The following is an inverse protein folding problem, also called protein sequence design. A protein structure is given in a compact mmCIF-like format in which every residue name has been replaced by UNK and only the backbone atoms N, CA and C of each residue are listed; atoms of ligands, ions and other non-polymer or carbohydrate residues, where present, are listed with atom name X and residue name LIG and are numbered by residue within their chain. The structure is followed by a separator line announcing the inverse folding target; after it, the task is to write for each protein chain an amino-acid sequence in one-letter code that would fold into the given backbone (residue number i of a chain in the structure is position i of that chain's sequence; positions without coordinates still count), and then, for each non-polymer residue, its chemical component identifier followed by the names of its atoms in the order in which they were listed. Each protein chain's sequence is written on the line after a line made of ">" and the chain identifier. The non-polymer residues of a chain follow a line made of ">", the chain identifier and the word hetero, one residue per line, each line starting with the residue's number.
data_IF_844657215833
#
_entry.id   IF_844657215833
#
_cell.length_a   1.000
_cell.length_b   1.000
_cell.length_c   1.000
_cell.angle_alpha   90.00
_cell.angle_beta   90.00
_cell.angle_gamma   90.00
#
_symmetry.space_group_name_H-M   'P 1'
#
loop_
_entity.id
_entity.type
_entity.pdbx_description
1 polymer ?
#
# COMPACT_ATOMS: atom_id res chain seq x y z
N UNK A 1 -33.81 31.32 -4.32
CA UNK A 1 -32.53 30.90 -4.50
C UNK A 1 -31.96 30.76 -3.99
N UNK A 2 -31.54 29.63 -2.61
CA UNK A 2 -30.17 29.55 -1.94
C UNK A 2 -29.30 30.63 -2.23
N UNK A 3 -28.80 31.54 -1.48
CA UNK A 3 -27.80 32.20 -2.10
C UNK A 3 -26.31 31.82 -1.71
N UNK A 4 -25.64 30.87 -3.00
CA UNK A 4 -24.73 30.56 -2.42
C UNK A 4 -23.22 31.53 -1.86
N UNK A 5 -22.58 31.02 -1.16
CA UNK A 5 -21.70 31.91 -0.06
C UNK A 5 -20.36 30.96 -0.77
N UNK A 6 -18.81 32.42 -0.63
CA UNK A 6 -17.52 32.29 -0.35
C UNK A 6 -17.81 30.97 0.79
N UNK A 7 -16.62 29.93 0.30
CA UNK A 7 -16.55 28.59 0.94
C UNK A 7 -17.43 27.51 0.80
N UNK A 8 -18.51 27.59 -0.07
CA UNK A 8 -19.38 26.83 -0.23
C UNK A 8 -18.91 25.79 -1.19
N UNK A 9 -19.19 24.21 -0.94
CA UNK A 9 -19.10 23.58 -2.34
C UNK A 9 -19.98 23.50 -3.22
N UNK A 10 -19.80 23.16 -4.42
CA UNK A 10 -20.74 23.34 -5.65
C UNK A 10 -20.38 22.50 -6.29
N UNK A 11 -21.47 21.88 -7.28
CA UNK A 11 -21.24 20.96 -8.54
C UNK A 11 -21.72 21.43 -9.61
N UNK A 12 -20.93 21.75 -10.91
CA UNK A 12 -20.80 22.31 -11.96
C UNK A 12 -22.55 20.80 -12.79
N UNK A 13 -23.45 21.79 -13.39
CA UNK A 13 -24.53 20.94 -14.06
C UNK A 13 -24.58 21.15 -15.36
N UNK A 14 -23.81 22.20 -16.33
CA UNK A 14 -23.79 22.18 -17.58
C UNK A 14 -22.54 21.48 -18.08
N UNK A 15 -22.91 21.48 -19.08
CA UNK A 15 -21.17 21.20 -19.71
C UNK A 15 -20.79 22.93 -20.39
N UNK A 16 -19.17 22.39 -19.99
CA UNK A 16 -18.40 23.75 -20.53
C UNK A 16 -18.77 24.63 -19.81
N UNK A 17 -17.67 25.76 -19.47
CA UNK A 17 -17.14 27.02 -19.17
C UNK A 17 -17.25 27.87 -19.84
N UNK A 18 -17.02 29.38 -19.28
CA UNK A 18 -16.55 30.46 -19.54
C UNK A 18 -15.32 30.15 -19.68
N UNK A 19 -14.70 29.74 -20.74
CA UNK A 19 -12.89 29.61 -21.16
C UNK A 19 -12.57 30.51 -20.48
N UNK A 20 -11.62 30.36 -19.25
CA UNK A 20 -10.62 31.57 -18.64
C UNK A 20 -9.39 30.60 -19.05
N UNK A 21 -8.16 31.77 -18.80
CA UNK A 21 -6.90 30.95 -18.67
C UNK A 21 -6.16 30.24 -17.89
N UNK A 22 -7.42 29.21 -16.81
CA UNK A 22 -7.04 28.52 -15.77
C UNK A 22 -7.73 27.31 -16.56
N UNK A 23 -8.55 27.26 -17.92
CA UNK A 23 -9.38 25.79 -18.23
C UNK A 23 -10.84 26.11 -18.04
N UNK A 24 -11.85 25.38 -18.51
CA UNK A 24 -13.03 25.00 -18.47
C UNK A 24 -13.32 24.00 -17.65
N UNK A 25 -14.45 23.96 -16.88
CA UNK A 25 -15.19 22.75 -16.29
C UNK A 25 -16.27 22.24 -16.29
N UNK A 26 -16.66 20.87 -16.91
CA UNK A 26 -17.31 20.02 -17.51
C UNK A 26 -18.26 19.82 -16.02
N UNK A 27 -19.48 19.40 -16.53
CA UNK A 27 -20.80 18.61 -16.07
C UNK A 27 -19.97 17.70 -15.06
N UNK A 28 -19.83 17.89 -13.96
CA UNK A 28 -19.70 17.27 -12.57
C UNK A 28 -18.53 17.72 -11.77
N UNK A 29 -18.03 18.65 -12.57
CA UNK A 29 -16.92 18.68 -11.54
C UNK A 29 -17.53 20.08 -10.52
N UNK A 30 -16.73 19.40 -9.32
CA UNK A 30 -17.03 19.68 -7.87
C UNK A 30 -15.79 20.63 -7.33
N UNK A 31 -16.12 22.18 -7.11
CA UNK A 31 -14.98 22.67 -6.46
C UNK A 31 -15.81 23.75 -5.26
N UNK A 32 -14.79 24.49 -4.34
CA UNK A 32 -15.40 25.56 -3.62
C UNK A 32 -15.81 27.15 -3.90
N UNK A 33 -16.13 27.45 -3.75
CA UNK A 33 -16.48 28.85 -4.40
C UNK A 33 -15.46 29.74 -3.16
N UNK A 34 -14.15 30.35 -4.14
CA UNK A 34 -13.62 31.49 -3.91
C UNK A 34 -13.98 32.89 -3.91
N UNK A 35 -15.18 33.16 -4.49
CA UNK A 35 -15.36 34.86 -4.56
C UNK A 35 -16.63 34.14 -5.43
N UNK A 36 -17.48 35.63 -5.47
CA UNK A 36 -19.04 35.50 -6.37
C UNK A 36 -18.99 37.14 -6.87
N UNK A 37 -19.22 37.57 -7.80
CA UNK A 37 -19.47 38.87 -8.05
C UNK A 37 -20.86 38.64 -9.18
N UNK A 38 -21.81 39.55 -7.90
CA UNK A 38 -22.81 39.84 -8.54
C UNK A 38 -23.16 40.76 -9.75
N UNK A 39 -23.82 40.68 -10.68
CA UNK A 39 -23.74 41.52 -12.18
C UNK A 39 -25.54 41.85 -12.13
N UNK A 40 -26.31 40.99 -11.31
CA UNK A 40 -27.51 41.56 -11.16
C UNK A 40 -28.58 40.22 -12.78
N UNK A 41 -29.26 39.61 -11.94
CA UNK A 41 -30.17 38.51 -13.18
C UNK A 41 -28.94 37.25 -13.09
N UNK A 42 -29.25 36.35 -14.39
CA UNK A 42 -29.06 35.07 -14.41
C UNK A 42 -27.26 34.93 -14.72
N UNK A 43 -26.27 36.19 -14.81
CA UNK A 43 -25.20 36.62 -14.99
C UNK A 43 -24.53 36.69 -13.57
N UNK A 44 -24.49 35.92 -12.78
CA UNK A 44 -23.89 36.21 -11.67
C UNK A 44 -22.92 35.08 -12.08
N UNK A 45 -21.04 35.17 -11.53
CA UNK A 45 -20.36 34.79 -11.64
C UNK A 45 -19.67 34.02 -10.68
N UNK A 46 -19.41 33.26 -10.55
CA UNK A 46 -18.96 32.01 -9.33
C UNK A 46 -17.54 32.09 -9.50
N UNK A 47 -16.47 31.89 -8.75
CA UNK A 47 -15.25 31.87 -9.09
C UNK A 47 -14.87 30.46 -7.95
N UNK A 48 -14.32 28.98 -9.07
CA UNK A 48 -14.56 27.87 -8.46
C UNK A 48 -12.99 27.38 -8.38
N UNK A 49 -12.28 27.20 -7.50
CA UNK A 49 -10.10 27.22 -7.73
C UNK A 49 -10.11 27.95 -8.69
N UNK A 50 -10.15 29.12 -8.64
CA UNK A 50 -9.79 29.87 -9.37
C UNK A 50 -10.39 30.43 -11.25
N UNK A 51 -11.14 29.27 -11.36
CA UNK A 51 -11.84 29.45 -13.02
C UNK A 51 -13.36 30.37 -12.46
N UNK A 52 -13.77 30.85 -13.50
CA UNK A 52 -14.94 31.29 -13.87
C UNK A 52 -16.12 30.39 -13.86
N UNK A 53 -17.39 30.59 -13.74
CA UNK A 53 -18.66 30.00 -14.37
C UNK A 53 -19.94 30.65 -13.89
N UNK A 54 -21.27 30.75 -14.34
CA UNK A 54 -22.56 31.19 -14.60
C UNK A 54 -23.03 30.41 -13.08
N UNK A 55 -23.29 31.59 -11.79
CA UNK A 55 -23.82 30.48 -11.02
C UNK A 55 -25.06 30.11 -11.00
N UNK A 56 -25.87 30.02 -12.09
CA UNK A 56 -27.05 29.47 -12.37
C UNK A 56 -26.69 28.10 -13.36
N UNK A 57 -25.51 27.52 -13.51
CA UNK A 57 -24.96 26.16 -13.65
C UNK A 57 -24.13 25.50 -12.61
N UNK A 58 -24.25 26.29 -11.23
CA UNK A 58 -24.27 25.09 -10.21
C UNK A 58 -25.09 25.28 -9.37
N UNK A 59 -25.12 23.95 -9.10
CA UNK A 59 -25.92 23.21 -7.78
C UNK A 59 -25.21 22.99 -6.10
N UNK A 60 -26.19 23.24 -5.59
CA UNK A 60 -25.43 23.28 -4.21
C UNK A 60 -24.57 21.47 -3.99
N UNK A 61 -23.21 21.50 -3.92
CA UNK A 61 -23.02 19.93 -3.59
C UNK A 61 -23.28 19.28 -2.78
N UNK A 62 -23.72 18.13 -3.58
CA UNK A 62 -23.97 16.54 -2.65
C UNK A 62 -23.51 15.64 -2.98
N UNK A 63 -23.01 14.62 -2.08
CA UNK A 63 -22.07 13.39 -2.14
C UNK A 63 -22.83 12.85 -3.12
N UNK A 64 -21.69 12.56 -3.97
CA UNK A 64 -22.62 11.06 -4.98
C UNK A 64 -21.74 9.98 -5.02
N UNK A 65 -22.40 8.38 -5.27
CA UNK A 65 -21.76 7.28 -4.97
C UNK A 65 -20.78 7.23 -6.29
N UNK A 66 -19.76 6.68 -5.63
CA UNK A 66 -18.44 6.76 -6.06
C UNK A 66 -17.35 7.57 -5.75
N UNK A 67 -18.09 9.25 -4.98
CA UNK A 67 -17.32 10.27 -4.76
C UNK A 67 -16.37 9.44 -3.50
N UNK A 68 -14.89 10.60 -3.49
CA UNK A 68 -14.51 10.17 -1.82
C UNK A 68 -15.01 11.95 -1.22
N UNK A 69 -15.33 11.18 0.23
CA UNK A 69 -15.39 12.59 0.75
C UNK A 69 -15.07 11.98 2.40
N UNK A 70 -14.69 13.57 3.55
CA UNK A 70 -14.46 13.65 4.57
C UNK A 70 -15.05 13.63 5.53
N UNK A 71 -15.42 13.49 6.94
CA UNK A 71 -16.28 13.90 7.78
C UNK A 71 -15.61 15.04 8.10
N UNK A 72 -16.49 16.50 8.34
CA UNK A 72 -15.91 17.36 9.07
C UNK A 72 -16.39 17.84 9.99
N UNK A 73 -17.81 17.38 10.46
CA UNK A 73 -18.71 17.85 12.20
C UNK A 73 -19.28 16.03 11.98
N UNK A 74 -19.67 16.27 13.22
CA UNK A 74 -20.80 15.27 13.32
C UNK A 74 -21.59 16.17 14.01
N UNK A 75 -23.13 16.15 14.39
CA UNK A 75 -24.63 16.64 14.94
C UNK A 75 -24.64 15.62 16.13
N UNK A 76 -24.55 14.46 15.74
CA UNK A 76 -24.33 13.50 17.26
C UNK A 76 -23.31 12.86 18.24
N UNK A 77 -23.18 13.05 19.19
CA UNK A 77 -22.06 13.04 19.88
C UNK A 77 -21.31 11.53 19.95
N UNK A 78 -22.04 10.38 19.47
CA UNK A 78 -21.32 9.18 19.49
C UNK A 78 -20.90 8.89 18.07
N UNK A 79 -21.20 9.93 17.35
CA UNK A 79 -20.38 10.47 15.61
C UNK A 79 -19.07 10.77 15.61
N UNK A 80 -18.86 11.90 16.88
CA UNK A 80 -17.42 13.29 17.49
C UNK A 80 -16.33 12.51 16.87
N UNK A 81 -15.76 11.06 17.49
CA UNK A 81 -14.95 10.62 17.18
C UNK A 81 -14.44 10.34 15.82
N UNK A 82 -15.51 10.32 14.61
CA UNK A 82 -15.14 10.57 13.57
C UNK A 82 -15.22 11.37 12.44
N UNK A 83 -14.70 12.46 13.16
CA UNK A 83 -13.86 13.88 12.80
C UNK A 83 -12.65 13.53 12.30
N UNK A 84 -12.75 13.95 10.76
CA UNK A 84 -11.60 13.53 10.31
C UNK A 84 -11.77 11.92 9.37
N UNK A 85 -12.30 11.31 9.36
CA UNK A 85 -12.69 9.82 8.93
C UNK A 85 -12.86 10.34 6.92
N UNK A 86 -12.28 9.66 6.40
CA UNK A 86 -12.51 9.58 5.02
C UNK A 86 -12.90 8.29 3.91
N UNK A 87 -14.16 8.06 3.45
CA UNK A 87 -14.48 6.85 2.58
C UNK A 87 -15.17 7.40 1.56
N UNK A 88 -15.28 6.26 0.66
CA UNK A 88 -15.99 6.11 -0.51
C UNK A 88 -17.57 6.24 -0.73
N UNK A 89 -18.30 7.33 -0.79
CA UNK A 89 -19.88 6.92 -0.84
C UNK A 89 -20.14 5.83 -1.68
N UNK A 90 -20.66 4.52 -1.03
CA UNK A 90 -21.17 3.59 -1.99
C UNK A 90 -23.10 3.58 -2.25
N UNK A 91 -23.32 4.22 -1.39
CA UNK A 91 -24.82 4.31 -1.35
C UNK A 91 -25.32 5.59 -0.78
N UNK A 92 -26.54 6.10 -1.30
CA UNK A 92 -27.43 7.04 -0.86
C UNK A 92 -27.93 6.07 0.06
N UNK A 93 -28.25 6.60 1.94
CA UNK A 93 -29.00 5.94 2.58
C UNK A 93 -30.06 7.05 2.76
N UNK A 94 -31.09 5.84 2.47
CA UNK A 94 -32.79 6.54 2.84
C UNK A 94 -33.05 7.65 3.88
N UNK A 95 -33.99 8.40 3.16
CA UNK A 95 -34.40 9.63 4.13
C UNK A 95 -34.90 8.97 5.46
N UNK A 96 -34.34 9.19 7.06
CA UNK A 96 -34.34 8.90 7.77
C UNK A 96 -35.23 10.19 8.60
N UNK A 97 -36.90 9.38 9.12
CA UNK A 97 -37.97 9.84 9.58
C UNK A 97 -38.52 10.97 10.08
N UNK A 98 -37.51 12.09 9.10
CA UNK A 98 -37.49 13.61 8.95
C UNK A 98 -37.32 13.77 7.96
N UNK A 99 -37.31 13.19 6.34
CA UNK A 99 -37.01 13.49 5.47
C UNK A 99 -35.75 14.27 4.85
N UNK A 100 -34.71 13.80 5.71
CA UNK A 100 -33.34 14.44 5.76
C UNK A 100 -32.74 12.98 4.69
N UNK A 101 -31.88 13.58 3.45
CA UNK A 101 -30.88 12.75 3.04
C UNK A 101 -29.59 12.17 3.43
N UNK A 102 -29.08 11.22 3.41
CA UNK A 102 -28.29 10.64 4.20
C UNK A 102 -27.15 9.82 3.25
N UNK A 103 -25.88 9.70 3.44
CA UNK A 103 -24.96 9.15 2.76
C UNK A 103 -24.06 8.20 3.24
N UNK A 104 -23.51 7.03 2.94
CA UNK A 104 -23.21 5.72 3.76
C UNK A 104 -22.28 5.48 2.62
N UNK A 105 -20.97 4.43 3.25
CA UNK A 105 -19.58 4.65 2.57
C UNK A 105 -19.12 3.21 2.83
N UNK A 106 -18.02 2.52 2.17
CA UNK A 106 -17.13 1.51 2.15
C UNK A 106 -16.63 1.14 4.08
N UNK A 107 -16.27 2.72 3.94
CA UNK A 107 -15.63 2.64 5.55
C UNK A 107 -16.25 4.28 6.63
N UNK A 108 -18.05 4.37 6.45
CA UNK A 108 -18.31 5.08 7.11
C UNK A 108 -18.23 5.27 8.50
N UNK A 109 -17.36 4.44 9.01
CA UNK A 109 -17.92 3.97 10.42
C UNK A 109 -19.06 4.04 11.26
N UNK A 110 -19.83 2.85 10.29
CA UNK A 110 -21.16 2.30 10.95
C UNK A 110 -22.31 3.33 10.31
N UNK A 111 -21.99 4.65 10.10
CA UNK A 111 -22.62 5.86 10.46
C UNK A 111 -23.03 5.51 8.92
N UNK A 112 -24.65 6.94 8.96
CA UNK A 112 -24.59 7.50 7.72
C UNK A 112 -24.80 9.10 8.22
N UNK A 113 -24.32 9.74 7.28
CA UNK A 113 -24.16 10.99 7.57
C UNK A 113 -24.93 12.01 6.46
N UNK A 114 -25.27 13.34 6.77
CA UNK A 114 -25.61 13.77 5.76
C UNK A 114 -24.74 14.84 5.40
N UNK A 115 -25.03 15.50 4.09
CA UNK A 115 -24.60 16.51 3.26
C UNK A 115 -23.52 17.53 3.60
N UNK A 116 -24.29 18.01 4.80
CA UNK A 116 -23.49 19.39 5.56
C UNK A 116 -22.75 18.55 6.60
N UNK A 117 -22.93 17.50 6.71
CA UNK A 117 -21.43 17.02 7.93
C UNK A 117 -20.33 16.60 6.93
N UNK A 118 -20.40 16.85 5.69
CA UNK A 118 -19.18 15.60 4.81
C UNK A 118 -18.86 17.06 3.93
N UNK A 119 -17.28 16.86 3.44
CA UNK A 119 -16.81 17.77 2.66
C UNK A 119 -16.06 17.17 1.44
N UNK A 120 -15.75 17.00 -0.50
CA UNK A 120 -15.49 16.30 -1.25
C UNK A 120 -14.26 16.62 -0.57
N UNK A 121 -13.96 15.37 -1.08
CA UNK A 121 -12.27 15.39 -0.79
C UNK A 121 -11.81 15.47 -2.49
N UNK A 122 -11.27 16.65 -2.97
CA UNK A 122 -10.99 17.00 -4.42
C UNK A 122 -9.85 16.18 -4.90
N UNK A 123 -9.82 15.62 -5.69
CA UNK A 123 -8.81 14.69 -5.94
C UNK A 123 -7.54 16.15 -6.57
N UNK A 124 -6.47 15.81 -5.59
CA UNK A 124 -6.12 17.01 -6.17
C UNK A 124 -5.89 17.44 -7.64
N UNK A 125 -6.31 18.72 -7.97
CA UNK A 125 -6.15 19.45 -9.21
C UNK A 125 -4.69 19.14 -9.90
N UNK A 126 -4.71 18.73 -11.13
CA UNK A 126 -3.01 18.18 -11.38
C UNK A 126 -2.06 19.86 -11.10
N UNK A 127 -1.29 19.41 -10.26
CA UNK A 127 -0.42 20.92 -10.07
C UNK A 127 0.21 21.09 -10.95
N UNK A 128 -0.02 22.22 -11.09
CA UNK A 128 0.61 23.24 -12.23
C UNK A 128 1.74 22.69 -13.04
N UNK A 129 1.41 22.28 -13.98
CA UNK A 129 2.61 21.84 -15.25
C UNK A 129 3.84 22.76 -14.47
N UNK A 130 4.92 21.86 -13.90
CA UNK A 130 6.12 22.43 -14.06
C UNK A 130 6.95 22.77 -15.31
N UNK A 131 6.73 23.70 -16.11
CA UNK A 131 7.47 23.53 -17.42
C UNK A 131 8.22 22.85 -17.53
N UNK A 132 7.69 21.79 -18.81
CA UNK A 132 8.54 20.38 -18.87
C UNK A 132 9.92 20.46 -19.58
N UNK A 133 11.00 20.44 -18.95
CA UNK A 133 12.22 20.86 -19.24
C UNK A 133 12.49 19.39 -20.35
N UNK A 134 12.65 19.92 -21.34
CA UNK A 134 13.62 18.95 -22.62
C UNK A 134 14.93 18.59 -22.37
N UNK A 135 15.20 17.54 -22.18
CA UNK A 135 16.72 16.72 -22.21
C UNK A 135 17.28 16.40 -23.27
N UNK A 136 18.25 16.25 -24.15
CA UNK A 136 18.70 14.81 -25.14
C UNK A 136 18.81 13.24 -24.20
N UNK A 137 18.34 12.19 -24.96
CA UNK A 137 19.05 10.79 -23.97
C UNK A 137 17.76 10.66 -23.72
N UNK A 138 16.93 11.69 -23.06
CA UNK A 138 15.78 11.52 -22.71
C UNK A 138 14.45 10.82 -22.97
N UNK A 139 13.79 9.93 -22.67
CA UNK A 139 12.38 9.55 -22.68
C UNK A 139 11.13 10.31 -22.41
N UNK A 140 10.13 10.80 -22.68
CA UNK A 140 8.61 11.48 -22.69
C UNK A 140 7.70 10.55 -22.85
N UNK A 141 6.26 10.87 -22.09
CA UNK A 141 5.46 10.84 -22.33
C UNK A 141 4.37 11.77 -23.45
N UNK A 142 3.89 11.44 -24.40
CA UNK A 142 3.18 12.17 -25.01
C UNK A 142 1.56 12.30 -24.52
N UNK A 143 0.87 13.21 -24.73
CA UNK A 143 -0.73 13.67 -24.39
C UNK A 143 -1.44 12.12 -24.59
N UNK A 144 -1.23 11.66 -25.83
CA UNK A 144 -1.84 10.32 -25.52
C UNK A 144 -1.29 9.01 -25.33
N UNK A 145 -0.49 9.21 -23.99
CA UNK A 145 -0.06 8.08 -23.42
C UNK A 145 1.04 7.58 -23.34
N UNK A 146 2.12 7.60 -25.04
CA UNK A 146 2.98 6.49 -25.48
C UNK A 146 4.11 7.14 -25.07
N UNK A 147 5.09 6.05 -24.94
CA UNK A 147 6.37 6.36 -24.62
C UNK A 147 7.23 7.02 -25.69
N UNK A 148 7.56 8.23 -26.12
CA UNK A 148 8.25 8.29 -26.82
C UNK A 148 10.09 8.48 -26.94
N UNK A 149 11.23 8.36 -27.30
CA UNK A 149 12.28 9.04 -27.00
C UNK A 149 13.25 8.07 -27.83
N UNK A 150 14.59 8.05 -27.62
CA UNK A 150 15.16 9.06 -27.21
C UNK A 150 15.56 10.14 -27.65
N UNK A 151 15.01 11.51 -27.16
CA UNK A 151 14.88 12.75 -27.62
C UNK A 151 16.33 13.21 -28.40
N UNK A 152 16.62 14.22 -28.98
CA UNK A 152 18.05 14.66 -29.70
C UNK A 152 17.67 15.84 -30.00
N UNK A 153 18.73 16.43 -30.15
CA UNK A 153 19.20 17.95 -29.88
C UNK A 153 19.54 18.27 -31.32
N UNK A 154 18.78 19.13 -32.12
CA UNK A 154 19.21 19.41 -33.63
C UNK A 154 20.00 20.12 -33.61
N UNK A 155 20.73 20.04 -34.50
CA UNK A 155 22.20 20.76 -34.70
C UNK A 155 22.39 22.19 -35.21
N UNK A 156 21.04 22.59 -36.17
CA UNK A 156 20.16 23.85 -36.56
C UNK A 156 18.87 23.16 -36.58
N UNK A 157 18.12 24.74 -35.44
CA UNK A 157 16.63 24.33 -35.60
C UNK A 157 16.21 25.86 -36.52
N UNK A 158 14.55 25.68 -36.99
CA UNK A 158 14.06 26.81 -37.16
C UNK A 158 13.20 27.43 -35.88
N UNK A 159 11.48 27.79 -36.44
CA UNK A 159 10.37 27.58 -35.60
C UNK A 159 9.74 26.45 -35.02
N UNK A 160 10.70 25.72 -35.66
CA UNK A 160 9.90 23.92 -35.24
C UNK A 160 10.58 23.30 -34.03
N UNK A 161 11.50 24.21 -33.65
CA UNK A 161 11.87 23.96 -32.01
C UNK A 161 13.31 22.99 -32.12
N UNK A 162 14.40 22.93 -31.09
CA UNK A 162 15.41 21.97 -31.29
C UNK A 162 15.44 20.94 -30.92
N UNK A 163 14.69 20.08 -30.61
CA UNK A 163 14.32 18.72 -30.01
C UNK A 163 13.84 17.65 -31.17
N UNK A 164 14.23 16.96 -31.48
CA UNK A 164 13.88 15.93 -32.22
C UNK A 164 13.79 14.16 -31.96
N UNK A 165 12.46 13.69 -32.19
CA UNK A 165 12.70 12.26 -31.83
C UNK A 165 12.65 11.37 -33.48
N UNK A 166 13.30 10.59 -33.62
CA UNK A 166 13.40 9.71 -34.60
C UNK A 166 12.19 9.16 -34.85
N UNK A 167 11.72 9.33 -36.41
CA UNK A 167 10.23 8.47 -36.78
C UNK A 167 9.04 9.90 -36.15
N UNK A 168 9.24 10.43 -35.49
CA UNK A 168 8.18 11.52 -35.04
C UNK A 168 9.00 12.89 -34.96
N UNK A 169 7.87 13.96 -35.02
CA UNK A 169 7.76 15.39 -34.94
C UNK A 169 9.30 16.26 -34.39
N UNK A 170 9.31 17.47 -34.53
CA UNK A 170 9.72 18.19 -33.72
C UNK A 170 9.09 18.78 -32.49
N UNK A 171 10.00 19.62 -31.49
CA UNK A 171 9.42 19.63 -30.57
C UNK A 171 10.28 20.73 -29.66
N UNK A 172 9.53 22.09 -29.26
CA UNK A 172 9.74 22.90 -28.67
C UNK A 172 10.17 22.77 -27.22
N UNK A 173 11.37 23.81 -27.05
CA UNK A 173 11.53 23.53 -25.24
C UNK A 173 10.12 23.01 -24.23
N UNK A 174 9.23 23.57 -24.52
CA UNK A 174 8.09 23.40 -23.85
C UNK A 174 7.24 22.25 -23.88
N UNK A 175 8.07 21.24 -24.80
CA UNK A 175 6.97 19.96 -25.15
C UNK A 175 6.07 20.22 -26.24
N UNK A 176 5.67 20.83 -26.81
CA UNK A 176 5.07 20.95 -28.04
C UNK A 176 5.23 20.70 -28.98
N UNK A 177 4.99 20.66 -29.92
CA UNK A 177 5.26 19.92 -31.57
C UNK A 177 5.17 20.97 -32.40
N UNK A 178 6.41 21.36 -32.95
CA UNK A 178 6.82 22.68 -33.38
C UNK A 178 6.24 22.66 -34.80
N UNK A 179 5.39 21.96 -35.04
CA UNK A 179 4.76 22.47 -36.52
C UNK A 179 3.46 21.75 -36.89
N UNK A 180 2.56 22.05 -35.95
CA UNK A 180 1.15 21.63 -36.13
C UNK A 180 0.26 22.55 -36.88
N UNK A 181 -0.13 22.54 -38.24
CA UNK A 181 -1.26 23.47 -39.02
C UNK A 181 -2.53 22.94 -38.41
N UNK A 182 -2.92 21.60 -38.04
CA UNK A 182 -4.20 21.30 -37.28
C UNK A 182 -4.94 21.04 -35.81
N UNK A 183 -3.88 21.95 -35.38
CA UNK A 183 -4.50 21.90 -33.89
C UNK A 183 -4.27 20.88 -32.94
N UNK A 184 -3.93 19.62 -33.27
CA UNK A 184 -3.92 18.22 -32.88
C UNK A 184 -2.98 17.70 -32.07
N UNK A 185 -3.38 18.12 -30.11
CA UNK A 185 -2.12 18.15 -29.61
C UNK A 185 -1.72 16.91 -28.69
N UNK A 186 -2.04 15.56 -29.69
CA UNK A 186 -1.94 14.21 -28.62
C UNK A 186 -0.66 13.95 -28.95
N UNK A 187 0.32 13.99 -29.37
CA UNK A 187 1.52 14.36 -29.93
C UNK A 187 2.38 15.09 -29.04
N UNK A 188 2.06 16.39 -28.58
CA UNK A 188 2.49 17.06 -27.02
C UNK A 188 3.11 16.41 -26.14
N UNK A 189 4.26 16.31 -26.26
CA UNK A 189 5.32 16.01 -24.61
C UNK A 189 4.53 16.74 -23.19
N UNK A 190 3.47 16.02 -22.47
CA UNK A 190 3.33 16.27 -21.11
C UNK A 190 4.13 16.00 -19.78
N UNK A 191 5.06 15.05 -19.93
CA UNK A 191 5.65 14.69 -19.30
C UNK A 191 6.81 13.87 -19.12
N UNK A 192 7.99 14.12 -18.03
CA UNK A 192 9.46 12.60 -18.48
C UNK A 192 8.77 11.84 -18.66
N UNK A 193 9.29 10.55 -19.72
CA UNK A 193 8.93 9.43 -19.26
C UNK A 193 10.10 8.78 -18.25
N UNK A 194 10.16 8.54 -16.76
CA UNK A 194 10.71 8.01 -15.77
C UNK A 194 10.45 6.40 -15.98
N UNK A 195 11.12 5.92 -16.25
CA UNK A 195 10.99 3.90 -15.85
C UNK A 195 10.54 3.72 -14.74
N UNK A 196 9.61 3.07 -14.41
CA UNK A 196 8.90 2.86 -13.17
C UNK A 196 10.18 2.35 -12.25
N UNK A 197 10.82 3.01 -10.92
CA UNK A 197 10.96 2.45 -10.18
C UNK A 197 10.56 1.40 -9.72
N UNK A 198 10.62 0.35 -9.63
CA UNK A 198 10.18 -1.04 -9.47
C UNK A 198 9.28 -0.92 -8.11
N UNK A 199 7.81 -1.00 -8.03
CA UNK A 199 6.84 -0.74 -7.23
C UNK A 199 6.91 -0.85 -6.01
N UNK A 200 7.09 -0.24 -5.39
CA UNK A 200 6.56 0.08 -3.48
C UNK A 200 5.17 -0.27 -4.24
N UNK A 201 4.96 -1.53 -2.96
CA UNK A 201 3.57 -1.61 -3.03
C UNK A 201 2.46 -0.71 -2.27
N UNK A 202 1.70 0.29 -3.25
CA UNK A 202 0.61 0.77 -3.20
C UNK A 202 -0.21 0.31 -2.03
N UNK A 203 -0.85 0.86 -0.92
CA UNK A 203 -1.66 0.46 -0.04
C UNK A 203 -3.16 0.23 -0.72
N UNK A 204 -3.50 0.39 -1.55
CA UNK A 204 -5.02 0.53 -2.41
C UNK A 204 -5.76 -0.37 -1.77
N UNK A 205 -6.70 -0.81 -1.03
CA UNK A 205 -7.72 -1.43 -0.49
C UNK A 205 -7.51 -2.58 -1.05
N UNK A 206 -6.48 -3.67 -1.71
CA UNK A 206 -6.23 -4.69 -1.81
C UNK A 206 -6.61 -5.64 -1.11
N UNK A 207 -8.20 -6.51 -1.26
CA UNK A 207 -8.61 -6.96 -0.02
C UNK A 207 -7.45 -8.28 0.20
N UNK A 208 -6.86 -8.08 1.48
CA UNK A 208 -6.38 -9.32 1.77
C UNK A 208 -6.58 -10.56 1.28
N UNK A 209 -5.77 -11.07 0.82
CA UNK A 209 -5.94 -12.50 0.31
C UNK A 209 -5.34 -12.97 0.90
N UNK A 210 -4.84 -13.35 2.30
CA UNK A 210 -3.84 -14.41 3.18
C UNK A 210 -4.26 -16.06 2.55
N UNK A 211 -3.42 -16.82 2.72
CA UNK A 211 -3.29 -17.93 2.48
C UNK A 211 -3.37 -18.71 3.59
N UNK A 212 -3.39 -20.22 3.68
CA UNK A 212 -3.27 -20.92 4.84
C UNK A 212 -1.80 -21.25 4.69
N UNK A 213 -0.97 -20.84 5.80
CA UNK A 213 0.34 -21.17 6.22
C UNK A 213 1.07 -19.82 6.03
N UNK A 214 0.33 -18.62 5.90
CA UNK A 214 1.01 -17.31 5.60
C UNK A 214 1.13 -16.81 6.96
N UNK A 215 2.26 -16.02 7.06
CA UNK A 215 2.63 -14.98 8.62
C UNK A 215 1.88 -13.80 8.30
N UNK A 216 1.11 -13.56 9.16
CA UNK A 216 1.00 -12.49 9.34
C UNK A 216 0.87 -11.42 10.50
N UNK A 217 1.14 -10.10 10.58
CA UNK A 217 1.44 -9.07 11.58
C UNK A 217 0.31 -8.54 11.85
N UNK A 218 0.05 -8.55 13.34
CA UNK A 218 -1.51 -7.83 13.95
C UNK A 218 -0.93 -6.58 13.78
N UNK A 219 -1.83 -5.70 12.86
CA UNK A 219 -1.75 -4.18 13.25
C UNK A 219 -2.50 -3.08 14.61
N UNK A 220 -3.79 -4.54 15.14
CA UNK A 220 -4.28 -3.85 16.37
C UNK A 220 -4.17 -4.83 17.28
N UNK A 221 -4.35 -4.08 18.53
CA UNK A 221 -4.55 -5.43 19.78
C UNK A 221 -6.52 -5.83 19.83
N UNK A 222 -6.60 -6.81 20.18
CA UNK A 222 -7.70 -7.13 21.07
C UNK A 222 -7.42 -7.89 21.98
N UNK A 223 -7.76 -7.05 23.29
CA UNK A 223 -7.10 -7.88 24.47
C UNK A 223 -7.66 -9.63 24.80
N UNK A 224 -6.63 -10.21 25.26
CA UNK A 224 -6.64 -11.54 25.49
C UNK A 224 -7.03 -12.55 24.55
N UNK A 225 -6.64 -11.82 22.92
CA UNK A 225 -6.80 -12.52 21.57
C UNK A 225 -5.47 -12.02 20.71
N UNK A 226 -4.94 -10.77 20.33
CA UNK A 226 -4.49 -10.15 19.49
C UNK A 226 -3.53 -9.46 19.88
N UNK A 227 -2.52 -9.00 20.09
CA UNK A 227 -1.02 -7.94 20.21
C UNK A 227 -0.91 -7.49 18.75
N UNK A 228 -0.89 -6.22 19.24
CA UNK A 228 -0.35 -5.56 17.95
C UNK A 228 0.97 -5.28 17.65
N UNK A 229 1.12 -5.65 16.50
CA UNK A 229 2.77 -5.75 16.20
C UNK A 229 3.61 -7.06 15.97
N UNK A 230 3.01 -8.29 17.16
CA UNK A 230 2.82 -9.21 16.92
C UNK A 230 2.67 -10.87 15.92
N UNK A 231 3.43 -11.00 15.36
CA UNK A 231 2.84 -11.73 13.91
C UNK A 231 2.19 -13.18 14.60
N UNK A 232 1.14 -14.24 13.67
CA UNK A 232 0.65 -15.25 13.89
C UNK A 232 0.43 -16.04 12.15
N UNK A 233 0.47 -17.21 12.50
CA UNK A 233 0.19 -18.14 10.93
C UNK A 233 -0.92 -18.53 10.63
N UNK A 234 -1.36 -17.95 9.60
CA UNK A 234 -2.81 -18.47 9.04
C UNK A 234 -3.19 -19.78 9.42
N UNK A 235 -4.48 -20.48 9.93
CA UNK A 235 -4.32 -21.70 10.20
C UNK A 235 -5.97 -21.86 9.20
N UNK A 236 -6.83 -21.34 8.80
CA UNK A 236 -7.55 -21.69 7.83
C UNK A 236 -8.11 -20.13 6.68
N UNK A 237 -8.81 -21.18 5.59
CA UNK A 237 -8.73 -20.16 4.52
C UNK A 237 -10.36 -19.57 4.34
N UNK A 238 -10.71 -19.15 5.16
CA UNK A 238 -12.11 -18.43 4.62
C UNK A 238 -11.57 -16.53 4.65
N UNK A 239 -11.65 -16.33 3.11
CA UNK A 239 -11.39 -15.16 2.79
C UNK A 239 -12.15 -14.91 1.56
N UNK A 240 -13.36 -14.26 1.74
CA UNK A 240 -14.37 -14.26 0.42
C UNK A 240 -15.22 -12.62 0.92
N UNK A 241 -15.86 -12.70 2.22
CA UNK A 241 -16.56 -11.90 2.58
C UNK A 241 -16.19 -11.02 3.46
N UNK A 242 -17.55 -9.75 3.55
CA UNK A 242 -17.56 -8.94 4.68
C UNK A 242 -17.69 -9.80 5.81
N UNK A 243 -16.93 -9.67 7.24
CA UNK A 243 -17.63 -9.55 8.43
C UNK A 243 -16.94 -11.62 8.37
N UNK A 244 -16.48 -11.91 7.06
CA UNK A 244 -15.36 -13.36 7.60
C UNK A 244 -13.81 -13.33 8.34
N UNK A 245 -13.27 -14.24 9.85
CA UNK A 245 -12.25 -13.53 10.39
C UNK A 245 -11.46 -14.07 10.04
N UNK A 246 -10.08 -13.74 9.55
CA UNK A 246 -8.63 -14.34 9.59
C UNK A 246 -8.29 -15.28 10.94
N UNK A 247 -9.03 -16.79 10.57
CA UNK A 247 -8.34 -17.28 11.45
C UNK A 247 -6.97 -17.71 11.83
N UNK A 248 -6.47 -17.85 12.71
CA UNK A 248 -4.76 -18.23 13.14
C UNK A 248 -4.58 -19.68 13.65
N UNK A 249 -3.68 -20.40 13.98
CA UNK A 249 -3.00 -21.29 14.36
C UNK A 249 -3.15 -21.03 15.79
N UNK A 250 -2.85 -20.30 16.46
CA UNK A 250 -2.92 -20.02 17.62
C UNK A 250 -2.90 -18.84 18.17
N UNK A 251 -3.74 -18.12 18.93
CA UNK A 251 -3.97 -17.03 19.77
C UNK A 251 -3.01 -16.80 20.46
N UNK A 252 -3.28 -15.16 21.37
CA UNK A 252 -2.65 -14.73 22.58
C UNK A 252 -3.21 -15.42 23.58
N UNK A 253 -4.43 -15.96 23.61
CA UNK A 253 -5.12 -16.89 24.44
C UNK A 253 -4.85 -18.52 24.14
N UNK A 254 -4.25 -18.85 23.72
CA UNK A 254 -3.96 -20.28 23.04
C UNK A 254 -5.37 -20.92 21.88
N UNK A 255 -6.23 -20.48 21.78
CA UNK A 255 -6.92 -20.39 20.65
C UNK A 255 -6.82 -20.94 19.16
N UNK A 256 -7.45 -21.63 19.07
CA UNK A 256 -7.20 -22.22 17.68
C UNK A 256 -8.58 -21.66 16.83
N UNK A 257 -9.43 -21.46 17.38
CA UNK A 257 -10.66 -21.53 16.38
C UNK A 257 -11.20 -19.97 16.42
N UNK A 258 -10.57 -18.55 17.29
CA UNK A 258 -10.82 -17.86 17.11
C UNK A 258 -10.02 -16.77 16.19
N UNK A 259 -10.67 -16.10 15.78
CA UNK A 259 -9.86 -15.33 14.27
C UNK A 259 -10.54 -13.67 14.68
N UNK A 260 -10.07 -12.76 13.68
CA UNK A 260 -10.08 -11.20 13.64
C UNK A 260 -10.47 -10.96 12.32
N UNK A 261 -10.82 -9.76 11.33
CA UNK A 261 -10.77 -9.18 10.58
C UNK A 261 -9.50 -8.98 9.89
N UNK A 262 -9.48 -8.91 8.73
CA UNK A 262 -8.59 -8.75 7.14
C UNK A 262 -7.62 -7.97 7.56
N UNK A 263 -8.48 -6.73 7.95
CA UNK A 263 -7.80 -5.29 7.68
C UNK A 263 -6.60 -4.94 8.95
N UNK A 264 -7.24 -6.28 10.42
CA UNK A 264 -6.22 -5.85 11.37
C UNK A 264 -5.39 -7.16 11.12
N UNK A 265 -5.12 -7.74 10.03
CA UNK A 265 -3.67 -8.10 9.71
C UNK A 265 -2.69 -7.37 8.38
N UNK A 266 -1.62 -7.20 8.70
CA UNK A 266 -0.62 -7.17 7.25
C UNK A 266 -0.02 -8.84 7.24
N UNK A 267 0.12 -8.72 5.78
CA UNK A 267 1.38 -10.11 5.45
C UNK A 267 2.52 -9.79 5.95
N UNK A 268 2.74 -10.56 6.66
CA UNK A 268 4.57 -10.60 7.45
C UNK A 268 5.22 -10.90 6.46
N UNK A 269 5.90 -10.47 5.73
CA UNK A 269 6.95 -10.77 4.98
C UNK A 269 8.37 -11.56 5.43
N UNK A 270 8.58 -12.79 5.21
CA UNK A 270 9.39 -13.74 6.17
C UNK A 270 10.81 -13.31 6.10
N UNK A 271 11.22 -12.81 7.47
CA UNK A 271 12.62 -12.96 7.68
C UNK A 271 13.00 -13.53 7.18
N UNK A 272 13.84 -13.50 5.83
CA UNK A 272 14.62 -14.18 5.21
C UNK A 272 16.19 -14.08 5.94
N UNK A 273 16.39 -15.42 6.62
CA UNK A 273 17.69 -15.34 6.89
C UNK A 273 18.62 -15.44 6.00
N UNK A 274 19.40 -14.45 5.22
CA UNK A 274 20.65 -14.38 4.57
C UNK A 274 21.93 -14.23 5.17
N UNK A 275 22.54 -15.10 4.06
CA UNK A 275 23.86 -14.75 4.59
C UNK A 275 25.23 -14.25 3.06
N UNK A 276 26.16 -13.81 3.67
CA UNK A 276 27.33 -14.04 2.32
C UNK A 276 28.24 -14.67 2.50
N UNK A 277 28.57 -15.67 1.16
CA UNK A 277 29.53 -16.66 1.49
C UNK A 277 30.85 -16.40 0.50
N UNK A 278 31.96 -16.38 0.79
CA UNK A 278 32.90 -16.36 -0.33
C UNK A 278 32.53 -18.29 -1.30
N UNK A 279 32.90 -17.96 -2.64
CA UNK A 279 32.84 -18.84 -3.59
C UNK A 279 33.86 -19.69 -4.02
N UNK A 280 34.71 -20.61 -3.29
CA UNK A 280 35.88 -20.92 -3.73
C UNK A 280 35.50 -22.66 -4.30
N UNK A 281 36.65 -22.39 -5.89
CA UNK A 281 36.36 -23.89 -6.33
C UNK A 281 35.00 -24.06 -7.39
N UNK A 282 33.87 -22.84 -7.05
CA UNK A 282 32.81 -23.19 -7.41
C UNK A 282 31.70 -23.24 -5.67
N UNK A 283 32.10 -23.64 -5.41
CA UNK A 283 31.33 -24.63 -3.77
C UNK A 283 31.35 -22.75 -2.74
N UNK A 284 30.21 -23.08 -1.72
CA UNK A 284 30.07 -21.93 -0.86
C UNK A 284 30.69 -22.04 0.26
N UNK A 285 32.08 -20.99 1.21
CA UNK A 285 32.87 -21.06 2.08
C UNK A 285 32.25 -20.08 3.04
N UNK A 286 30.90 -20.34 3.64
CA UNK A 286 30.55 -19.81 4.44
C UNK A 286 31.65 -19.29 6.05
N UNK A 287 31.59 -17.91 6.85
CA UNK A 287 32.31 -18.02 7.75
C UNK A 287 31.76 -19.32 8.76
N UNK A 288 32.74 -19.52 9.76
CA UNK A 288 32.47 -19.77 10.72
C UNK A 288 31.17 -19.61 11.82
N UNK A 289 31.30 -17.81 11.78
CA UNK A 289 29.88 -17.08 12.51
C UNK A 289 29.59 -16.23 11.02
N UNK A 290 28.36 -16.98 10.06
CA UNK A 290 28.15 -15.98 9.22
C UNK A 290 27.15 -14.86 10.05
N UNK A 291 27.78 -13.65 9.25
CA UNK A 291 27.10 -12.71 9.10
C UNK A 291 25.67 -12.68 8.80
N UNK A 292 24.11 -12.77 9.52
CA UNK A 292 22.94 -12.72 9.12
C UNK A 292 22.62 -11.28 8.98
N UNK A 293 21.73 -11.02 7.79
CA UNK A 293 21.60 -9.63 6.84
C UNK A 293 20.05 -9.88 7.22
N UNK A 294 19.73 -8.48 7.35
CA UNK A 294 18.07 -8.42 7.63
C UNK A 294 17.28 -8.64 6.41
N UNK A 295 17.59 -8.70 5.25
CA UNK A 295 17.06 -9.20 3.93
C UNK A 295 18.21 -9.42 2.91
N UNK A 296 17.53 -9.98 1.70
CA UNK A 296 18.29 -10.26 0.27
C UNK A 296 19.34 -9.64 -0.11
N UNK A 297 17.98 -7.81 -0.03
CA UNK A 297 18.77 -6.63 -1.23
C UNK A 297 19.84 -6.17 0.21
N UNK A 298 20.27 -6.10 1.33
CA UNK A 298 21.47 -5.86 2.48
C UNK A 298 22.32 -6.91 1.88
N UNK A 299 22.05 -8.47 2.17
CA UNK A 299 23.11 -9.20 1.90
C UNK A 299 24.10 -8.90 0.33
N UNK A 300 22.36 -8.94 -0.59
CA UNK A 300 23.82 -8.35 -2.03
C UNK A 300 24.70 -6.98 -2.03
N UNK A 301 24.12 -6.04 -0.75
CA UNK A 301 24.85 -4.80 -0.92
C UNK A 301 26.12 -5.08 -0.58
N UNK A 302 26.09 -6.01 0.64
CA UNK A 302 27.54 -7.14 1.29
C UNK A 302 28.64 -7.40 0.24
N UNK A 303 27.82 -8.73 -0.59
CA UNK A 303 28.33 -9.13 -1.15
C UNK A 303 29.16 -8.43 -2.72
N UNK A 304 28.12 -7.37 -2.85
CA UNK A 304 29.09 -6.63 -3.94
C UNK A 304 30.02 -5.52 -3.03
N UNK A 305 30.23 -5.52 -2.11
CA UNK A 305 31.01 -4.41 -1.19
C UNK A 305 32.46 -5.62 -1.34
N UNK A 306 31.51 -6.64 -0.63
CA UNK A 306 32.92 -7.50 -0.27
C UNK A 306 34.08 -7.83 -1.90
N UNK A 307 33.03 -8.17 -2.82
CA UNK A 307 33.56 -8.65 -4.01
C UNK A 307 34.71 -7.16 -4.88
N UNK A 308 34.43 -5.92 -4.29
CA UNK A 308 34.74 -4.47 -4.71
C UNK A 308 35.87 -4.70 -4.11
N UNK A 309 36.20 -4.79 -2.28
CA UNK A 309 37.22 -4.75 -1.68
C UNK A 309 38.12 -5.81 -1.98
N UNK A 310 37.67 -7.42 -2.66
CA UNK A 310 38.90 -8.27 -2.63
C UNK A 310 38.35 -9.01 -4.28
N UNK A 311 39.59 -8.20 -5.28
CA UNK A 311 38.93 -8.44 -6.54
C UNK A 311 39.52 -9.69 -6.86
N UNK A 312 39.29 -9.95 -7.67
CA UNK A 312 39.08 -11.96 -8.70
C UNK A 312 38.26 -12.71 -7.73
N UNK A 313 37.82 -12.88 -6.74
CA UNK A 313 37.16 -13.20 -5.50
C UNK A 313 35.47 -13.12 -5.67
N UNK A 314 35.00 -14.24 -5.50
CA UNK A 314 33.62 -14.24 -5.91
C UNK A 314 32.94 -14.57 -4.61
N UNK A 315 31.77 -13.40 -4.36
CA UNK A 315 30.70 -13.86 -3.16
C UNK A 315 29.38 -14.10 -3.61
N UNK A 316 28.58 -15.56 -2.88
CA UNK A 316 26.86 -15.78 -3.06
C UNK A 316 26.23 -15.25 -2.31
N UNK A 317 25.02 -15.38 -2.53
CA UNK A 317 24.24 -14.75 -1.10
C UNK A 317 23.19 -16.00 -1.26
N UNK A 318 23.07 -16.56 0.46
CA UNK A 318 22.40 -17.63 0.78
C UNK A 318 21.48 -17.32 1.55
N UNK A 319 19.92 -17.79 1.25
CA UNK A 319 18.99 -17.54 1.93
C UNK A 319 18.43 -19.41 2.65
N UNK A 320 18.23 -19.00 4.28
CA UNK A 320 17.87 -20.54 4.48
C UNK A 320 16.18 -20.95 3.96
N UNK A 321 16.29 -21.85 3.44
CA UNK A 321 15.29 -22.64 3.13
C UNK A 321 14.37 -23.27 3.98
N UNK A 322 14.98 -23.72 4.57
CA UNK A 322 14.36 -25.17 5.43
C UNK A 322 15.72 -25.70 6.80
N UNK A 323 14.92 -26.09 8.04
CA UNK A 323 16.05 -26.20 8.96
C UNK A 323 15.42 -27.82 9.64
N UNK A 324 16.81 -28.58 9.27
CA UNK A 324 16.39 -30.15 9.92
C UNK A 324 16.82 -30.12 11.18
N UNK A 325 16.21 -30.71 11.79
CA UNK A 325 16.69 -31.51 13.09
C UNK A 325 16.40 -32.82 13.03
N UNK A 326 17.10 -33.41 13.50
CA UNK A 326 17.00 -35.11 13.72
C UNK A 326 17.13 -35.29 15.14
N UNK A 327 16.03 -35.51 16.09
CA UNK A 327 16.65 -36.19 17.19
C UNK A 327 17.40 -37.15 17.61
N UNK A 328 18.43 -36.98 18.60
CA UNK A 328 19.10 -38.00 18.59
C UNK A 328 18.31 -39.22 19.28
N UNK A 329 18.44 -40.34 18.42
CA UNK A 329 17.47 -41.80 19.08
C UNK A 329 18.80 -42.16 19.73
N UNK A 330 18.55 -42.88 20.74
CA UNK A 330 18.90 -43.59 22.00
C UNK A 330 18.84 -44.75 21.69
N UNK A 331 19.81 -46.25 22.25
CA UNK A 331 19.46 -47.46 21.91
C UNK A 331 18.38 -48.25 22.66
N UNK A 332 18.93 -47.70 23.98
CA UNK A 332 17.88 -47.96 24.94
C UNK A 332 17.00 -46.75 25.26
N UNK A 333 15.57 -47.06 25.48
CA UNK A 333 14.03 -46.59 25.87
C UNK A 333 14.38 -45.80 27.15
N UNK A 334 15.11 -46.36 28.01
CA UNK A 334 15.30 -45.46 29.33
C UNK A 334 16.07 -44.21 29.22
N UNK A 335 17.09 -43.81 27.49
CA UNK A 335 18.10 -43.24 27.10
C UNK A 335 17.19 -42.53 26.89
N UNK A 336 16.58 -42.61 25.95
CA UNK A 336 15.45 -41.85 24.94
C UNK A 336 14.62 -40.67 26.55
N UNK A 337 14.19 -41.55 27.15
CA UNK A 337 13.86 -41.00 28.43
C UNK A 337 14.12 -39.97 29.65
N UNK A 338 15.03 -40.00 29.48
CA UNK A 338 16.39 -39.53 30.20
C UNK A 338 16.68 -37.99 29.42
N UNK A 339 17.01 -38.27 28.26
CA UNK A 339 17.06 -37.36 27.31
C UNK A 339 15.78 -36.17 27.37
N UNK A 340 14.84 -36.78 27.70
CA UNK A 340 13.52 -35.76 27.16
C UNK A 340 13.34 -35.34 28.76
N UNK A 341 13.40 -35.35 30.14
CA UNK A 341 13.86 -35.44 30.79
C UNK A 341 12.54 -35.90 31.77
N UNK A 342 12.12 -36.97 31.35
CA UNK A 342 11.38 -37.66 31.90
C UNK A 342 12.14 -38.55 32.92
N UNK A 343 13.01 -38.11 33.82
CA UNK A 343 13.99 -39.39 35.23
C UNK A 343 12.90 -40.10 35.34
N UNK A 344 12.23 -39.71 36.37
CA UNK A 344 11.34 -40.90 37.04
C UNK A 344 10.98 -41.87 35.99
N UNK A 345 10.06 -42.11 35.04
CA UNK A 345 10.19 -43.26 34.09
C UNK A 345 11.27 -43.89 33.26
N UNK A 346 12.03 -42.86 33.33
CA UNK A 346 13.80 -43.59 32.67
C UNK A 346 14.23 -44.48 33.90
N UNK A 347 14.32 -44.15 35.05
CA UNK A 347 14.59 -45.09 36.45
C UNK A 347 14.16 -45.91 36.75
N UNK A 348 12.32 -46.26 36.39
CA UNK A 348 11.76 -47.13 36.77
C UNK A 348 12.02 -48.31 35.01
N UNK A 349 12.03 -47.63 33.60
CA UNK A 349 11.97 -48.54 32.67
C UNK A 349 13.68 -49.16 32.57
N UNK A 350 14.57 -48.84 33.63
CA UNK A 350 16.12 -49.16 33.37
C UNK A 350 16.24 -49.95 34.37
N UNK A 351 15.27 -50.08 35.88
CA UNK A 351 15.42 -50.82 36.90
C UNK A 351 14.43 -52.02 36.55
N UNK A 352 13.77 -51.81 35.32
CA UNK A 352 12.92 -52.77 34.80
C UNK A 352 13.69 -53.95 33.94
N UNK A 353 14.60 -53.33 32.79
CA UNK A 353 15.15 -54.16 31.86
C UNK A 353 16.84 -54.54 32.25
N UNK A 354 17.15 -53.80 33.51
CA UNK A 354 18.97 -54.23 33.84
C UNK A 354 18.50 -54.84 35.10
N UNK A 355 17.67 -55.17 36.01
CA UNK A 355 17.42 -55.24 36.93
C UNK A 355 17.63 -54.42 38.30
N UNK A 356 18.25 -53.39 38.14
CA UNK A 356 19.36 -52.24 39.12
C UNK A 356 17.98 -52.18 40.43
N UNK A 357 18.72 -51.80 41.66
CA UNK A 357 17.84 -51.11 42.51
C UNK A 357 17.62 -49.58 41.97
N UNK A 358 17.11 -48.92 43.01
CA UNK A 358 16.13 -47.74 42.80
C UNK A 358 17.83 -46.52 42.83
N UNK A 359 18.72 -46.84 43.79
CA UNK A 359 19.94 -45.81 43.95
C UNK A 359 21.04 -46.05 42.41
N UNK A 360 21.22 -47.26 42.60
CA UNK A 360 21.68 -47.32 40.96
C UNK A 360 21.12 -47.04 39.43
N UNK A 361 19.80 -47.10 39.69
CA UNK A 361 19.61 -46.41 38.52
C UNK A 361 19.01 -44.96 38.68
N UNK A 362 18.89 -44.56 39.58
CA UNK A 362 18.79 -43.08 39.86
C UNK A 362 20.55 -42.19 39.31
N UNK A 363 21.45 -42.65 39.83
CA UNK A 363 22.81 -42.90 39.81
C UNK A 363 23.07 -42.41 38.43
N UNK A 364 22.75 -43.75 37.43
CA UNK A 364 22.86 -44.00 36.28
C UNK A 364 22.07 -42.92 34.98
N UNK A 365 21.29 -42.98 35.69
CA UNK A 365 20.14 -42.02 34.88
C UNK A 365 20.43 -40.57 34.89
N UNK A 366 20.70 -39.90 36.19
CA UNK A 366 21.29 -38.76 36.47
C UNK A 366 22.85 -38.49 36.05
N UNK A 367 23.55 -39.29 35.51
CA UNK A 367 24.90 -39.44 35.16
C UNK A 367 24.71 -38.98 33.52
N UNK A 368 23.47 -39.95 32.97
CA UNK A 368 23.48 -39.74 31.64
C UNK A 368 22.55 -38.35 31.06
N UNK A 369 21.88 -37.61 31.81
CA UNK A 369 21.26 -36.55 31.74
C UNK A 369 21.84 -35.48 32.18
N UNK A 370 22.93 -35.31 32.54
CA UNK A 370 24.13 -34.24 33.30
C UNK A 370 25.14 -33.95 32.28
#
# INVERSE_FOLDING_TARGET
>A
MGEFKKGDFVRRTSNGSLTSTFGSHDKGFVGQIDDIVYRGGTTDIIFTNGHEGIITEYEPWQPRVGERVRVVRAELSHKADRIGLEFNVTHESYKVCNGVQTWGGDNAGGCVWRADELEPILAATPKKPTTLKIEAGRFYKTRDGRKVGPVRLKATHGSDGPYRIDGLWNYLENGLVGSISNGDHKDDLIAEWIDKPAAKPSNDNAKPNFKVGDRVKCLKSCPGQFTAGKEYVVSADHFGRKYESVKVKVDDAGSTENGWLPEFFELSKPKTTTIVALIENGQPKPSSTPHVHTSTSAAEKEAKRLAAKFKGQQFGVFTLTATHKEERVYEHKWQNMAALGLKIDAIKELRAVAGLDLLSAKRAVEAFAA
#
